data_IF_869173158895
#
_entry.id   IF_869173158895
#
_cell.length_a   1.000
_cell.length_b   1.000
_cell.length_c   1.000
_cell.angle_alpha   90.00
_cell.angle_beta   90.00
_cell.angle_gamma   90.00
#
_symmetry.space_group_name_H-M   'P 1'
#
loop_
_entity.id
_entity.type
_entity.pdbx_description
1 polymer ?
#
# COMPACT_ATOMS: atom_id res chain seq x y z
N UNK A 1 63.25 34.66 -55.96
CA UNK A 1 63.76 33.64 -54.62
C UNK A 1 63.04 34.51 -53.81
N UNK A 2 61.65 33.80 -52.88
CA UNK A 2 61.57 32.87 -52.02
C UNK A 2 62.42 34.23 -50.45
N UNK A 3 61.43 34.90 -49.74
CA UNK A 3 60.34 33.91 -48.91
C UNK A 3 59.61 35.09 -48.16
N UNK A 4 58.24 35.78 -48.08
CA UNK A 4 57.27 34.56 -46.78
C UNK A 4 57.58 34.20 -45.86
N UNK A 5 57.45 35.27 -44.62
CA UNK A 5 56.40 34.70 -43.71
C UNK A 5 55.97 35.34 -42.50
N UNK A 6 54.82 35.94 -42.71
CA UNK A 6 53.57 36.10 -41.70
C UNK A 6 54.11 36.15 -40.42
N UNK A 7 53.47 37.47 -39.82
CA UNK A 7 53.42 37.95 -38.21
C UNK A 7 52.83 37.03 -37.38
N UNK A 8 53.36 36.08 -36.94
CA UNK A 8 53.09 35.23 -35.33
C UNK A 8 52.22 35.93 -34.93
N UNK A 9 50.78 35.91 -35.12
CA UNK A 9 49.65 36.00 -34.03
C UNK A 9 49.77 34.89 -32.75
N UNK A 10 49.41 35.27 -31.19
CA UNK A 10 49.56 34.16 -30.52
C UNK A 10 48.11 34.10 -30.39
N UNK A 11 47.88 32.53 -29.70
CA UNK A 11 46.55 31.64 -30.20
C UNK A 11 45.69 32.35 -28.78
N UNK A 12 44.29 32.55 -29.48
CA UNK A 12 43.01 32.98 -28.56
C UNK A 12 43.10 31.60 -27.78
N UNK A 13 43.13 31.30 -26.43
CA UNK A 13 42.85 30.59 -25.30
C UNK A 13 41.22 30.69 -25.76
N UNK A 14 40.75 29.93 -25.92
CA UNK A 14 39.18 29.14 -26.11
C UNK A 14 38.88 28.32 -24.74
N UNK A 15 38.39 29.33 -23.74
CA UNK A 15 37.80 29.04 -22.89
C UNK A 15 36.41 28.55 -23.14
N UNK A 16 36.22 27.01 -23.25
CA UNK A 16 35.07 26.52 -22.95
C UNK A 16 34.24 26.80 -21.67
N UNK A 17 33.13 27.41 -21.76
CA UNK A 17 32.13 27.00 -20.31
C UNK A 17 31.81 25.54 -20.36
N UNK A 18 32.30 24.94 -19.53
CA UNK A 18 32.10 23.20 -19.06
C UNK A 18 30.50 23.99 -18.44
N UNK A 19 29.64 23.87 -19.39
CA UNK A 19 28.26 23.49 -18.88
C UNK A 19 27.89 22.25 -18.09
N UNK A 20 27.90 22.21 -16.73
CA UNK A 20 27.58 21.06 -16.26
C UNK A 20 25.90 20.75 -15.73
N UNK A 21 25.41 20.05 -16.62
CA UNK A 21 24.11 19.83 -16.61
C UNK A 21 23.93 18.81 -15.66
N UNK A 22 23.45 19.65 -14.33
CA UNK A 22 22.89 18.80 -13.47
C UNK A 22 22.05 17.79 -14.08
N UNK A 23 21.81 16.72 -14.24
CA UNK A 23 21.11 15.44 -14.39
C UNK A 23 20.27 15.67 -13.38
N UNK A 24 18.90 16.37 -13.40
CA UNK A 24 18.27 16.02 -12.61
C UNK A 24 17.68 14.65 -13.21
N UNK A 25 17.54 13.65 -12.26
CA UNK A 25 17.06 12.20 -12.20
C UNK A 25 15.97 12.65 -11.82
N UNK A 26 15.22 13.10 -11.93
CA UNK A 26 13.62 12.82 -11.45
C UNK A 26 13.63 11.57 -11.54
N UNK A 27 14.17 11.07 -9.87
CA UNK A 27 13.47 10.26 -9.65
C UNK A 27 11.92 10.28 -9.33
N UNK A 28 10.90 9.84 -9.99
CA UNK A 28 9.73 9.59 -9.36
C UNK A 28 9.96 8.54 -8.52
N UNK A 29 9.63 8.56 -7.29
CA UNK A 29 9.70 7.52 -6.18
C UNK A 29 8.47 6.79 -6.88
N UNK A 30 9.02 4.97 -6.69
CA UNK A 30 8.11 4.35 -7.03
C UNK A 30 7.09 4.17 -6.64
N UNK A 31 6.44 4.66 -5.71
CA UNK A 31 5.24 4.89 -5.13
C UNK A 31 4.44 6.46 -5.52
N UNK A 32 3.67 6.49 -6.20
CA UNK A 32 2.86 7.81 -6.23
C UNK A 32 1.64 7.38 -5.19
N UNK A 33 1.77 8.29 -4.04
CA UNK A 33 0.73 8.13 -2.87
C UNK A 33 -0.73 9.05 -3.28
N UNK A 34 -1.86 8.55 -3.15
CA UNK A 34 -2.79 9.38 -3.57
C UNK A 34 -3.65 8.75 -2.63
N UNK A 35 -5.00 9.90 -2.22
CA UNK A 35 -5.99 9.62 -1.06
C UNK A 35 -6.53 8.35 -2.16
N UNK A 36 -7.48 8.12 -1.40
CA UNK A 36 -8.70 7.62 -1.96
C UNK A 36 -10.20 7.08 -0.63
N UNK A 37 -10.94 7.07 -1.36
CA UNK A 37 -12.15 6.57 -0.15
C UNK A 37 -13.05 5.26 -1.04
N UNK A 38 -13.18 3.99 -0.13
CA UNK A 38 -13.87 3.58 -0.45
C UNK A 38 -15.50 3.78 -0.34
N UNK A 39 -15.99 3.62 -1.65
CA UNK A 39 -17.12 4.31 -1.94
C UNK A 39 -18.30 3.63 -0.40
N UNK A 40 -19.61 4.77 -0.06
CA UNK A 40 -20.42 4.40 1.22
C UNK A 40 -19.71 4.46 2.25
N UNK A 41 -18.48 4.71 2.58
CA UNK A 41 -17.99 4.51 3.83
C UNK A 41 -16.92 5.86 4.18
N UNK A 42 -16.82 6.17 5.76
CA UNK A 42 -15.95 7.32 6.25
C UNK A 42 -14.79 7.28 5.65
N UNK A 43 -14.03 6.17 4.99
CA UNK A 43 -12.86 5.82 5.64
C UNK A 43 -12.06 6.46 4.12
N UNK A 44 -10.75 7.36 4.69
CA UNK A 44 -9.90 7.76 3.87
C UNK A 44 -8.27 7.20 4.11
N UNK A 45 -7.56 6.80 2.85
CA UNK A 45 -6.33 6.26 3.17
C UNK A 45 -5.26 6.62 1.63
N UNK A 46 -4.40 6.49 1.81
CA UNK A 46 -3.23 6.45 0.67
C UNK A 46 -3.05 5.31 -0.22
N UNK A 47 -3.21 5.08 -0.90
CA UNK A 47 -2.97 4.04 -2.27
C UNK A 47 -1.63 4.63 -2.60
N UNK A 48 -0.83 3.71 -3.32
CA UNK A 48 0.65 3.89 -4.09
C UNK A 48 0.94 4.11 -5.55
N UNK A 49 -0.65 4.37 -5.90
CA UNK A 49 -0.64 4.25 -7.60
C UNK A 49 -2.62 4.07 -7.77
N UNK A 50 -2.56 4.41 -8.77
CA UNK A 50 -4.21 4.55 -9.58
C UNK A 50 -4.86 2.74 -9.28
N UNK A 51 -5.65 2.81 -7.79
CA UNK A 51 -6.94 1.87 -7.43
C UNK A 51 -8.02 1.42 -8.91
N UNK A 52 -7.43 0.09 -8.91
CA UNK A 52 -8.03 -0.74 -9.65
C UNK A 52 -9.72 -1.03 -8.49
N UNK A 53 -10.72 -0.96 -9.00
CA UNK A 53 -11.97 -1.19 -8.11
C UNK A 53 -12.53 -2.69 -8.62
N UNK A 54 -12.82 -3.51 -7.40
CA UNK A 54 -13.21 -5.30 -7.82
C UNK A 54 -14.27 -5.52 -6.71
N UNK A 55 -15.58 -5.78 -7.29
CA UNK A 55 -16.35 -6.39 -6.32
C UNK A 55 -16.42 -7.76 -6.23
N UNK A 56 -16.53 -8.79 -4.92
CA UNK A 56 -16.76 -9.91 -5.03
C UNK A 56 -17.58 -10.22 -3.61
N UNK A 57 -18.59 -11.73 -3.90
CA UNK A 57 -19.26 -12.54 -2.99
C UNK A 57 -18.77 -12.64 -2.46
N UNK A 58 -18.58 -12.89 -0.73
CA UNK A 58 -17.48 -14.02 0.01
C UNK A 58 -18.34 -14.36 1.21
N UNK A 59 -18.41 -15.23 1.74
CA UNK A 59 -19.10 -16.01 3.10
C UNK A 59 -18.30 -15.32 4.14
N UNK A 60 -18.19 -14.68 5.18
CA UNK A 60 -17.53 -14.15 5.85
C UNK A 60 -17.71 -14.52 7.26
N UNK A 61 -18.42 -15.35 7.66
CA UNK A 61 -18.97 -16.30 8.52
C UNK A 61 -20.06 -16.04 8.81
N UNK A 62 -21.00 -15.75 7.74
CA UNK A 62 -22.71 -15.47 7.93
C UNK A 62 -23.04 -15.73 6.38
N UNK A 63 -24.18 -15.10 6.00
CA UNK A 63 -24.62 -14.89 5.01
C UNK A 63 -23.70 -14.17 3.96
N UNK A 64 -23.95 -14.52 2.32
CA UNK A 64 -22.80 -13.94 1.45
C UNK A 64 -22.89 -12.38 1.48
N UNK A 65 -21.90 -11.88 1.91
CA UNK A 65 -21.72 -10.45 1.70
C UNK A 65 -21.07 -10.06 0.78
N UNK A 66 -21.14 -9.03 0.17
CA UNK A 66 -20.66 -8.27 -1.45
C UNK A 66 -19.43 -7.42 -0.61
N UNK A 67 -18.21 -7.58 -1.03
CA UNK A 67 -17.01 -7.48 -0.42
C UNK A 67 -16.74 -6.35 -1.90
N UNK A 68 -16.36 -4.84 -1.03
CA UNK A 68 -15.77 -3.83 -2.15
C UNK A 68 -14.51 -3.48 -2.27
N UNK A 69 -13.89 -3.41 -2.99
CA UNK A 69 -12.60 -3.74 -2.90
C UNK A 69 -11.85 -2.79 -4.06
N UNK A 70 -10.74 -1.61 -3.10
CA UNK A 70 -9.74 -0.76 -3.93
C UNK A 70 -8.79 -1.24 -3.64
N UNK A 71 -7.76 -1.48 -4.71
CA UNK A 71 -6.58 -1.76 -4.78
C UNK A 71 -5.43 -1.78 -5.72
N UNK A 72 -4.59 -2.01 -6.26
CA UNK A 72 -2.94 -1.88 -7.09
C UNK A 72 -1.82 -2.12 -6.69
N UNK A 73 -1.34 -2.75 -7.54
CA UNK A 73 0.18 -3.47 -7.05
C UNK A 73 1.20 -2.10 -7.65
N UNK A 74 2.15 -2.05 -6.75
CA UNK A 74 3.39 -0.97 -7.04
C UNK A 74 4.63 -1.28 -6.54
N UNK A 75 5.59 -1.09 -6.69
CA UNK A 75 6.93 -1.30 -6.16
C UNK A 75 7.17 -2.64 -5.16
N UNK A 76 6.23 -3.78 -5.94
CA UNK A 76 6.69 -4.97 -6.42
C UNK A 76 5.74 -5.94 -5.09
N UNK A 77 4.75 -4.73 -4.56
CA UNK A 77 3.65 -4.89 -3.30
C UNK A 77 2.61 -5.17 -4.41
N UNK A 78 1.16 -6.08 -3.36
CA UNK A 78 -0.19 -5.48 -3.29
C UNK A 78 -0.75 -4.73 -2.27
N UNK A 79 -1.49 -3.39 -2.69
CA UNK A 79 -1.90 -2.96 -1.29
C UNK A 79 -3.78 -3.15 -1.85
N UNK A 80 -4.05 -3.12 -0.84
CA UNK A 80 -5.78 -3.09 -1.14
C UNK A 80 -6.38 -3.06 -0.04
N UNK A 81 -7.54 -2.33 -0.01
CA UNK A 81 -8.73 -2.15 0.72
C UNK A 81 -9.77 -2.82 0.52
N UNK A 82 -10.63 -3.56 1.30
CA UNK A 82 -12.13 -4.22 1.43
C UNK A 82 -12.62 -3.91 2.57
N UNK A 83 -14.09 -3.89 2.19
CA UNK A 83 -15.20 -3.18 2.84
C UNK A 83 -16.16 -4.16 2.73
N UNK A 84 -17.15 -4.35 3.70
CA UNK A 84 -18.10 -4.98 3.54
C UNK A 84 -19.19 -4.42 4.91
N UNK A 85 -20.73 -4.48 4.29
CA UNK A 85 -21.36 -4.05 5.47
C UNK A 85 -22.47 -5.43 5.92
N UNK A 86 -22.21 -5.89 7.14
CA UNK A 86 -22.76 -6.95 7.37
C UNK A 86 -24.55 -6.82 7.90
N UNK A 87 -24.84 -5.56 8.12
CA UNK A 87 -26.06 -5.18 8.87
C UNK A 87 -26.11 -5.26 10.38
N UNK A 88 -25.42 -6.38 11.02
CA UNK A 88 -25.74 -6.63 12.20
C UNK A 88 -24.49 -6.35 12.94
N UNK A 89 -24.06 -4.54 13.60
CA UNK A 89 -23.08 -4.58 14.51
C UNK A 89 -22.78 -5.47 16.14
N UNK A 90 -24.01 -6.48 15.62
CA UNK A 90 -23.73 -7.53 16.88
C UNK A 90 -22.59 -8.35 16.56
N UNK A 91 -22.06 -8.77 15.05
CA UNK A 91 -21.40 -9.74 14.79
C UNK A 91 -20.31 -9.33 13.77
N UNK A 92 -19.99 -8.13 14.30
CA UNK A 92 -18.31 -7.41 13.66
C UNK A 92 -17.61 -8.04 14.08
N UNK A 93 -17.36 -8.62 15.54
CA UNK A 93 -16.38 -8.72 16.55
C UNK A 93 -16.28 -10.04 15.62
N UNK A 94 -17.27 -11.13 15.82
CA UNK A 94 -16.62 -12.71 15.46
C UNK A 94 -16.35 -12.49 14.15
N UNK A 95 -16.62 -11.80 12.96
CA UNK A 95 -16.67 -11.65 11.47
C UNK A 95 -15.02 -10.97 11.17
N UNK A 96 -14.80 -10.27 11.96
CA UNK A 96 -13.50 -9.39 11.86
C UNK A 96 -12.61 -10.88 12.30
N UNK A 97 -12.59 -11.50 13.42
CA UNK A 97 -11.81 -12.39 13.77
C UNK A 97 -11.84 -13.61 13.10
N UNK A 98 -12.85 -14.06 12.67
CA UNK A 98 -13.22 -15.28 11.27
C UNK A 98 -12.52 -14.47 9.83
N UNK A 99 -12.56 -13.16 9.37
CA UNK A 99 -11.82 -12.67 8.46
C UNK A 99 -10.28 -13.15 8.23
N UNK A 100 -9.92 -12.52 9.81
CA UNK A 100 -8.68 -12.35 9.92
C UNK A 100 -8.10 -13.92 9.94
N UNK A 101 -8.73 -15.26 10.23
CA UNK A 101 -8.17 -16.44 10.18
C UNK A 101 -8.41 -16.74 8.78
N UNK A 102 -9.77 -16.78 7.99
CA UNK A 102 -9.83 -17.14 6.69
C UNK A 102 -8.19 -16.14 5.80
N UNK A 103 -7.70 -15.27 6.12
CA UNK A 103 -7.19 -14.66 5.38
C UNK A 103 -5.54 -14.97 5.68
N UNK A 104 -5.36 -15.37 7.13
CA UNK A 104 -4.08 -16.16 7.50
C UNK A 104 -3.73 -17.75 6.73
N UNK A 105 -5.19 -18.39 7.14
CA UNK A 105 -5.33 -19.68 6.06
C UNK A 105 -4.63 -19.52 4.65
N UNK A 106 -5.38 -18.53 4.06
CA UNK A 106 -5.50 -18.10 2.77
C UNK A 106 -3.77 -17.86 1.94
N UNK A 107 -3.29 -17.60 3.13
CA UNK A 107 -1.50 -17.26 2.68
C UNK A 107 -1.10 -18.03 3.17
N UNK A 108 -1.61 -19.25 3.96
CA UNK A 108 -0.44 -20.75 4.31
C UNK A 108 0.24 -20.24 5.43
N UNK A 109 -0.36 -19.13 6.35
CA UNK A 109 0.42 -18.73 7.24
C UNK A 109 1.18 -19.84 8.04
N UNK A 110 2.85 -19.98 8.57
CA UNK A 110 3.58 -21.13 8.75
C UNK A 110 3.39 -20.79 10.18
N UNK A 111 4.11 -19.65 10.33
CA UNK A 111 4.06 -19.44 12.46
C UNK A 111 3.19 -18.59 12.35
N UNK A 112 2.67 -18.53 14.10
CA UNK A 112 1.66 -17.88 14.13
C UNK A 112 1.89 -15.82 14.18
N UNK A 113 0.67 -15.44 13.91
CA UNK A 113 0.62 -14.17 13.09
C UNK A 113 1.20 -13.02 14.44
N UNK A 114 1.65 -12.22 14.36
CA UNK A 114 1.87 -11.15 15.24
C UNK A 114 1.16 -10.18 15.43
N UNK A 115 0.34 -10.02 16.47
CA UNK A 115 -0.85 -9.02 16.50
C UNK A 115 -0.70 -7.53 17.22
N UNK A 116 -0.77 -6.56 16.83
CA UNK A 116 -0.75 -5.44 17.54
C UNK A 116 -1.35 -4.75 17.44
N UNK A 117 -1.91 -3.12 18.42
CA UNK A 117 -2.60 -2.78 18.20
C UNK A 117 -2.45 -1.57 17.37
N UNK A 118 -3.42 -1.12 16.29
CA UNK A 118 -3.12 0.08 15.53
C UNK A 118 -3.98 1.23 15.74
N UNK A 119 -3.19 2.56 15.77
CA UNK A 119 -4.21 3.91 15.92
C UNK A 119 -4.75 4.42 14.68
N UNK A 120 -6.24 4.37 14.83
CA UNK A 120 -6.99 4.71 13.77
C UNK A 120 -8.00 6.12 13.90
N UNK A 121 -7.36 7.78 13.94
CA UNK A 121 -8.20 8.25 13.52
C UNK A 121 -9.97 8.26 13.36
N UNK A 122 -10.60 8.78 14.55
CA UNK A 122 -11.90 8.74 14.13
C UNK A 122 -12.56 6.95 14.01
N UNK A 123 -11.20 6.15 14.99
CA UNK A 123 -12.21 5.02 14.81
C UNK A 123 -13.10 4.60 16.32
N UNK A 124 -14.31 4.00 16.07
CA UNK A 124 -14.54 3.40 17.35
C UNK A 124 -14.18 3.04 18.02
N UNK A 125 -14.03 3.12 19.72
CA UNK A 125 -13.27 2.16 20.96
C UNK A 125 -13.18 0.82 20.90
N UNK A 126 -14.38 0.24 20.23
CA UNK A 126 -14.69 -0.83 20.26
C UNK A 126 -15.36 -1.77 18.91
N UNK A 127 -14.88 -2.74 18.08
CA UNK A 127 -13.74 -3.77 18.06
C UNK A 127 -12.34 -2.84 18.37
N UNK A 128 -11.16 -2.76 18.94
CA UNK A 128 -10.02 -2.80 19.03
C UNK A 128 -9.82 -2.53 17.41
N UNK A 129 -8.75 -1.57 17.08
CA UNK A 129 -8.46 -1.90 15.55
C UNK A 129 -6.75 -2.95 15.79
N UNK A 130 -6.99 -3.74 15.03
CA UNK A 130 -6.04 -5.00 14.64
C UNK A 130 -4.80 -4.58 13.80
N UNK A 131 -3.26 -4.51 13.95
CA UNK A 131 -2.68 -4.77 13.14
C UNK A 131 -1.94 -6.17 13.27
N UNK A 132 -2.17 -7.01 12.01
CA UNK A 132 -1.63 -8.33 11.95
C UNK A 132 -0.53 -8.84 11.04
N UNK A 133 0.47 -9.38 11.54
CA UNK A 133 1.81 -9.29 10.29
C UNK A 133 1.55 -11.22 10.57
N UNK A 134 1.91 -11.39 8.86
CA UNK A 134 2.29 -12.81 9.32
C UNK A 134 3.26 -13.08 7.71
N UNK A 135 3.75 -14.33 7.80
CA UNK A 135 5.06 -14.78 6.83
C UNK A 135 4.23 -16.29 6.05
N UNK A 136 4.16 -16.70 4.68
CA UNK A 136 2.90 -17.99 4.58
C UNK A 136 3.72 -17.74 2.81
N UNK A 137 3.24 -18.66 2.30
CA UNK A 137 3.22 -18.66 0.69
C UNK A 137 2.18 -18.35 0.07
N UNK A 138 2.21 -17.47 -1.08
CA UNK A 138 1.13 -17.36 -1.89
C UNK A 138 0.91 -18.38 -3.26
N UNK A 139 -0.23 -17.75 -4.10
CA UNK A 139 -0.64 -18.88 -4.77
C UNK A 139 -0.22 -19.82 -5.76
N UNK A 140 0.87 -19.21 -5.96
CA UNK A 140 2.51 -19.74 -7.00
C UNK A 140 3.69 -20.49 -5.86
N UNK A 141 2.96 -21.07 -4.98
CA UNK A 141 3.64 -21.17 -4.03
C UNK A 141 4.98 -20.69 -3.69
N UNK A 142 5.15 -19.29 -3.73
CA UNK A 142 6.54 -18.41 -3.12
C UNK A 142 6.14 -18.21 -1.72
N UNK A 143 7.59 -17.84 -1.17
CA UNK A 143 7.09 -16.83 0.10
C UNK A 143 6.39 -15.70 0.59
N UNK A 144 5.46 -15.01 0.66
CA UNK A 144 5.16 -13.75 0.55
C UNK A 144 4.23 -13.21 2.31
N UNK A 145 5.02 -11.73 2.44
CA UNK A 145 4.98 -11.36 4.02
C UNK A 145 3.53 -10.55 3.58
N UNK A 146 2.27 -10.39 4.69
CA UNK A 146 1.45 -10.02 4.69
C UNK A 146 1.23 -9.20 5.86
N UNK A 147 0.76 -7.88 5.72
CA UNK A 147 0.33 -7.25 6.70
C UNK A 147 -1.07 -6.68 6.68
N UNK A 148 -1.82 -6.92 7.96
CA UNK A 148 -3.27 -6.32 7.57
C UNK A 148 -4.14 -5.33 8.49
N UNK A 149 -4.77 -4.57 8.77
CA UNK A 149 -5.12 -3.79 9.45
C UNK A 149 -7.08 -4.46 9.51
N UNK A 150 -7.50 -4.40 10.58
CA UNK A 150 -8.61 -5.21 10.71
C UNK A 150 -9.54 -4.12 12.03
N UNK A 151 -10.99 -3.58 11.51
CA UNK A 151 -11.33 -2.65 12.17
C UNK A 151 -12.75 -2.64 11.50
N UNK A 152 -13.66 -1.49 12.31
CA UNK A 152 -15.37 -1.45 11.51
C UNK A 152 -15.19 0.04 12.53
N UNK A 153 -16.54 0.40 11.74
CA UNK A 153 -17.78 1.89 11.64
C UNK A 153 -18.90 1.35 11.84
N UNK A 154 -19.87 0.89 12.78
CA UNK A 154 -21.23 0.71 12.64
C UNK A 154 -21.23 -0.89 12.63
N UNK A 155 -21.91 -1.15 11.26
CA UNK A 155 -21.90 -2.14 10.61
C UNK A 155 -20.61 -2.95 9.26
N UNK A 156 -19.99 -1.78 9.36
CA UNK A 156 -19.39 -1.99 7.81
C UNK A 156 -17.81 -2.47 8.84
N UNK A 157 -17.27 -3.19 8.08
CA UNK A 157 -16.28 -4.33 8.66
C UNK A 157 -15.05 -4.00 7.46
N UNK A 158 -14.02 -3.61 7.89
CA UNK A 158 -12.55 -3.12 7.21
C UNK A 158 -11.58 -4.03 7.07
N UNK A 159 -10.71 -4.55 5.78
CA UNK A 159 -9.58 -4.65 6.08
C UNK A 159 -8.74 -3.94 4.76
N UNK A 160 -7.78 -3.84 5.67
CA UNK A 160 -6.90 -3.01 4.82
C UNK A 160 -5.46 -3.65 4.89
N UNK A 161 -5.00 -4.20 3.89
CA UNK A 161 -3.73 -5.40 3.52
C UNK A 161 -2.26 -4.59 2.70
N UNK A 162 -1.30 -5.28 2.81
CA UNK A 162 -0.54 -5.49 1.91
C UNK A 162 0.40 -6.58 2.02
N UNK A 163 0.97 -7.28 0.91
CA UNK A 163 1.31 -8.81 0.32
C UNK A 163 2.65 -8.49 -0.11
N UNK A 164 3.62 -8.73 0.09
CA UNK A 164 4.70 -8.64 -1.07
C UNK A 164 6.07 -9.91 -0.54
N UNK A 165 6.63 -10.34 -1.19
CA UNK A 165 8.04 -10.77 -1.30
C UNK A 165 8.67 -10.65 -0.01
N UNK A 166 8.86 -9.30 0.40
CA UNK A 166 9.41 -8.01 1.24
C UNK A 166 8.76 -6.93 1.72
N UNK A 167 7.89 -6.93 2.74
CA UNK A 167 7.64 -5.27 2.91
C UNK A 167 8.68 -4.36 3.25
N UNK A 168 8.50 -3.44 2.85
CA UNK A 168 9.70 -2.17 2.79
C UNK A 168 8.75 -1.32 4.02
N UNK A 169 9.53 -1.46 5.47
CA UNK A 169 9.16 -0.22 6.58
C UNK A 169 8.79 0.85 6.42
N UNK A 170 9.26 1.07 5.45
CA UNK A 170 8.85 2.64 5.09
C UNK A 170 7.37 2.85 4.46
N UNK A 171 7.12 2.29 3.21
CA UNK A 171 5.66 2.03 2.80
C UNK A 171 4.53 1.18 3.67
N UNK A 172 4.86 0.56 4.80
CA UNK A 172 3.88 0.00 5.49
C UNK A 172 3.31 1.35 6.33
N UNK A 173 4.42 1.59 6.86
CA UNK A 173 4.26 3.01 7.58
C UNK A 173 3.46 4.07 7.41
N UNK A 174 4.29 4.75 5.92
CA UNK A 174 3.00 5.19 5.24
C UNK A 174 2.19 5.13 5.05
N UNK A 175 1.54 3.76 4.36
CA UNK A 175 0.23 3.23 4.25
C UNK A 175 -1.00 2.66 5.18
N UNK A 176 -0.41 2.53 6.61
CA UNK A 176 -1.26 2.15 7.64
C UNK A 176 -1.62 3.56 8.59
N UNK A 177 -0.29 4.18 9.06
CA UNK A 177 -0.74 5.72 9.15
C UNK A 177 -1.72 6.47 8.67
N UNK A 178 -1.94 6.40 7.06
CA UNK A 178 -2.63 7.37 6.25
C UNK A 178 -4.16 7.22 7.32
N UNK A 179 -4.61 5.84 7.58
CA UNK A 179 -5.95 5.56 7.86
C UNK A 179 -6.72 6.43 8.49
N UNK A 180 -7.88 6.79 8.54
CA UNK A 180 -8.61 7.73 9.22
C UNK A 180 -10.19 7.94 8.62
N UNK A 181 -11.05 7.65 9.56
CA UNK A 181 -12.38 8.22 9.63
C UNK A 181 -12.89 9.34 9.26
N UNK A 182 -13.54 9.66 8.64
CA UNK A 182 -13.87 12.00 8.36
C UNK A 182 -15.48 11.54 8.76
#
# INVERSE_FOLDING_TARGET
MLTIWDAARPPLRLTAPVLFIALLAACSPALNWREVRPEGTRLALLLPCKPDKAQKIVPLGGPATTLSMLGCDAGGATFAVAVADIGDAAKVAPVLAQWQSLTLANMKAGAAPQVSPLKLPGAAALPPVSLVKAEGQGPDGKPVSGQAAYFAQGSQVFQVVMYSPRIAPEAAETFFSSLKFE
#
